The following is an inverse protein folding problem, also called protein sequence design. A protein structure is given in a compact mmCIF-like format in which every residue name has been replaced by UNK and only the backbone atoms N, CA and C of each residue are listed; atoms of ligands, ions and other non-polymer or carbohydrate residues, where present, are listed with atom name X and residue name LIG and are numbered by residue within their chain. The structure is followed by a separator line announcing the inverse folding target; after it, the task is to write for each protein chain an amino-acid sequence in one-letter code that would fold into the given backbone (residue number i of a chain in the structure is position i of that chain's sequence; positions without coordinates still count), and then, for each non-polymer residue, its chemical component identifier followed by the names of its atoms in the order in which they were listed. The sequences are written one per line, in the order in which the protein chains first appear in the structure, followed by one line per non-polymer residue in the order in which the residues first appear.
data_IF_660227221449
#
_entry.id   IF_660227221449
#
_cell.length_a   1.000
_cell.length_b   1.000
_cell.length_c   1.000
_cell.angle_alpha   90.00
_cell.angle_beta   90.00
_cell.angle_gamma   90.00
#
_symmetry.space_group_name_H-M   'P 1'
#
loop_
_entity.id
_entity.type
_entity.pdbx_description
1 polymer ?
#
# COMPACT_ATOMS: atom_id res chain seq x y z
N UNK A 1 -5.43 -13.74 -25.68
CA UNK A 1 -4.58 -13.04 -24.85
C UNK A 1 -3.61 -13.58 -24.48
N UNK A 2 -2.45 -13.06 -24.78
CA UNK A 2 -1.30 -13.22 -23.81
C UNK A 2 -0.97 -12.95 -22.71
N UNK A 3 -0.70 -14.11 -21.24
CA UNK A 3 -0.65 -13.31 -19.90
C UNK A 3 0.40 -11.97 -20.44
N UNK A 4 0.76 -10.84 -19.57
CA UNK A 4 1.70 -10.10 -19.60
C UNK A 4 2.87 -10.72 -18.60
N UNK A 5 3.81 -10.46 -19.02
CA UNK A 5 5.22 -10.70 -18.96
C UNK A 5 5.13 -10.70 -17.34
N UNK A 6 5.31 -11.49 -16.17
CA UNK A 6 5.66 -11.28 -15.01
C UNK A 6 6.84 -10.03 -14.48
N UNK A 7 7.06 -9.11 -13.77
CA UNK A 7 7.80 -8.45 -13.39
C UNK A 7 8.81 -9.50 -12.56
N UNK A 8 10.58 -8.84 -13.19
CA UNK A 8 11.59 -9.78 -12.59
C UNK A 8 11.36 -9.02 -11.05
N UNK A 9 12.83 -10.37 -10.38
CA UNK A 9 13.34 -9.46 -8.67
C UNK A 9 13.85 -8.35 -8.62
N UNK A 10 14.59 -7.97 -10.04
CA UNK A 10 15.24 -6.51 -9.56
C UNK A 10 14.48 -6.04 -9.82
N UNK A 11 13.22 -5.66 -10.88
CA UNK A 11 11.74 -4.64 -11.16
C UNK A 11 11.05 -4.49 -9.88
N UNK A 12 11.02 -5.30 -9.27
CA UNK A 12 10.54 -5.60 -7.74
C UNK A 12 11.31 -4.82 -6.62
N UNK A 13 12.06 -5.26 -6.52
CA UNK A 13 12.92 -4.66 -5.35
C UNK A 13 13.01 -3.21 -5.48
N UNK A 14 13.07 -2.73 -6.68
CA UNK A 14 12.74 -0.95 -7.09
C UNK A 14 11.70 -0.76 -6.67
N UNK A 15 10.54 -1.93 -7.31
CA UNK A 15 9.09 -0.68 -6.89
C UNK A 15 8.87 -0.97 -5.20
N UNK A 16 9.44 -2.12 -4.50
CA UNK A 16 9.46 -2.04 -2.96
C UNK A 16 10.55 -0.71 -2.43
N UNK A 17 11.36 -0.88 -2.89
CA UNK A 17 12.35 0.54 -2.59
C UNK A 17 11.73 2.08 -2.51
N UNK A 18 10.65 1.99 -3.83
CA UNK A 18 10.21 3.36 -3.99
C UNK A 18 8.93 3.13 -2.89
N UNK A 19 8.29 1.92 -3.07
CA UNK A 19 7.01 1.96 -2.17
C UNK A 19 7.37 2.54 -0.36
N UNK A 20 8.69 1.89 -0.13
CA UNK A 20 8.81 2.08 1.14
C UNK A 20 9.49 3.62 1.41
N UNK A 21 9.94 4.30 0.29
CA UNK A 21 9.89 6.10 0.59
C UNK A 21 8.40 6.33 0.60
N UNK A 22 7.42 6.13 0.02
CA UNK A 22 6.32 6.68 -0.31
C UNK A 22 5.14 6.25 1.60
N UNK A 23 5.31 5.34 1.83
CA UNK A 23 5.02 4.72 3.07
C UNK A 23 6.01 6.08 3.92
N UNK A 24 7.02 6.18 3.99
CA UNK A 24 7.54 6.87 5.10
C UNK A 24 7.27 8.15 5.08
N UNK A 25 6.88 8.77 3.46
CA UNK A 25 6.37 10.17 3.80
C UNK A 25 5.08 10.07 4.04
N UNK A 26 4.21 9.14 4.09
CA UNK A 26 2.77 8.93 4.76
C UNK A 26 2.96 8.86 6.23
N UNK A 27 3.78 8.45 6.54
CA UNK A 27 4.37 8.13 8.17
C UNK A 27 4.41 9.33 8.75
N UNK A 28 5.67 9.95 8.10
CA UNK A 28 5.99 11.50 8.38
C UNK A 28 4.86 12.56 8.45
N UNK A 29 4.05 12.55 7.41
CA UNK A 29 2.85 13.45 7.37
C UNK A 29 1.84 13.46 8.45
N UNK A 30 1.58 12.08 8.69
CA UNK A 30 0.28 11.59 9.80
C UNK A 30 1.24 12.10 11.26
N UNK A 31 2.27 11.71 11.79
CA UNK A 31 3.10 12.28 12.87
C UNK A 31 2.59 13.32 12.90
N UNK A 32 2.91 14.41 11.81
CA UNK A 32 2.73 15.99 12.25
C UNK A 32 1.14 16.01 12.16
N UNK A 33 0.34 15.38 11.75
CA UNK A 33 -1.11 15.41 11.92
C UNK A 33 -1.70 15.56 13.25
N UNK A 34 -1.12 14.14 13.59
CA UNK A 34 -1.51 13.84 14.87
C UNK A 34 -1.15 14.63 16.29
N UNK A 35 0.23 15.26 15.65
CA UNK A 35 0.74 15.85 16.81
C UNK A 35 0.12 17.27 17.04
N UNK A 36 -0.42 17.71 16.01
CA UNK A 36 -1.69 19.02 15.97
C UNK A 36 -2.71 18.56 17.01
N UNK A 37 -2.92 17.60 17.64
CA UNK A 37 -3.93 16.96 18.51
C UNK A 37 -5.42 17.15 17.85
N UNK A 38 -6.52 17.46 18.79
CA UNK A 38 -7.77 17.88 18.75
C UNK A 38 -8.43 17.00 17.86
N UNK A 39 -9.83 17.28 17.19
CA UNK A 39 -10.87 16.50 16.78
C UNK A 39 -10.40 15.76 15.42
N UNK A 40 -8.67 16.53 14.70
CA UNK A 40 -8.22 16.34 13.36
C UNK A 40 -7.48 14.81 13.15
N UNK A 41 -6.99 15.00 14.85
CA UNK A 41 -5.81 14.35 14.96
C UNK A 41 -6.66 12.58 15.23
N UNK A 42 -7.65 12.66 15.72
CA UNK A 42 -8.57 11.66 16.03
C UNK A 42 -9.01 10.87 14.89
N UNK A 43 -9.21 11.49 14.10
CA UNK A 43 -10.37 11.14 12.95
C UNK A 43 -8.87 10.55 11.70
N UNK A 44 -7.82 11.19 11.98
CA UNK A 44 -6.59 10.66 11.15
C UNK A 44 -6.23 9.02 11.88
N UNK A 45 -6.11 9.19 13.10
CA UNK A 45 -6.10 7.92 13.82
C UNK A 45 -7.05 7.13 13.62
N UNK A 46 -8.34 7.46 13.91
CA UNK A 46 -9.55 6.51 13.33
C UNK A 46 -9.23 5.90 12.02
N UNK A 47 -9.04 7.02 10.80
CA UNK A 47 -9.07 6.50 9.78
C UNK A 47 -7.92 5.53 9.74
N UNK A 48 -6.60 5.54 10.14
CA UNK A 48 -5.66 4.90 10.17
C UNK A 48 -5.95 3.11 10.42
N UNK A 49 -6.62 3.44 11.24
CA UNK A 49 -6.78 2.21 11.81
C UNK A 49 -7.91 1.06 11.03
N UNK A 50 -9.08 2.00 10.15
CA UNK A 50 -10.04 1.60 9.26
C UNK A 50 -9.16 1.12 7.74
N UNK A 51 -8.08 2.04 7.85
CA UNK A 51 -7.63 1.74 6.79
C UNK A 51 -6.49 0.32 6.68
N UNK A 52 -5.87 -0.09 7.56
CA UNK A 52 -5.07 -1.04 7.89
C UNK A 52 -5.60 -2.65 7.99
N UNK A 53 -7.14 -2.58 8.84
CA UNK A 53 -8.00 -3.49 8.74
C UNK A 53 -9.11 -3.63 7.64
N UNK A 54 -8.84 -3.10 6.49
CA UNK A 54 -9.18 -2.90 5.23
C UNK A 54 -7.99 -3.77 4.09
N UNK A 55 -6.96 -3.06 4.52
CA UNK A 55 -6.21 -3.61 3.70
C UNK A 55 -5.78 -5.28 3.51
N UNK A 56 -5.28 -5.66 5.47
CA UNK A 56 -5.52 -6.76 5.74
C UNK A 56 -6.70 -7.70 5.25
N UNK A 57 -7.76 -7.42 5.54
CA UNK A 57 -9.08 -8.07 4.98
C UNK A 57 -9.12 -8.40 3.43
N UNK A 58 -8.91 -7.78 2.60
CA UNK A 58 -8.71 -7.79 1.17
C UNK A 58 -7.61 -8.15 0.53
N UNK A 59 -6.49 -7.78 1.36
CA UNK A 59 -4.81 -8.45 0.78
C UNK A 59 -5.27 -10.37 0.14
N UNK A 60 -5.46 -10.78 0.70
CA UNK A 60 -5.67 -12.47 0.56
C UNK A 60 -6.75 -12.75 -0.76
N UNK A 61 -8.18 -12.05 -1.07
CA UNK A 61 -8.64 -11.95 -1.87
C UNK A 61 -7.96 -10.90 -3.19
N UNK A 62 -6.79 -10.37 -3.14
CA UNK A 62 -6.15 -9.32 -4.32
C UNK A 62 -4.99 -10.27 -4.10
N UNK A 63 -4.38 -11.37 -4.01
CA UNK A 63 -3.45 -12.47 -4.09
C UNK A 63 -3.77 -13.39 -4.82
N UNK A 64 -4.98 -13.71 -4.55
CA UNK A 64 -6.09 -15.26 -4.90
C UNK A 64 -6.17 -14.93 -6.22
N UNK A 65 -7.11 -13.85 -6.66
CA UNK A 65 -7.06 -13.18 -8.07
C UNK A 65 -6.31 -13.33 -9.40
N UNK A 66 -5.44 -14.00 -9.22
CA UNK A 66 -4.48 -14.35 -10.16
C UNK A 66 -4.39 -15.81 -10.24
N UNK A 67 -5.11 -17.10 -9.41
CA UNK A 67 -5.47 -18.05 -9.89
C UNK A 67 -4.13 -19.43 -9.04
N UNK A 68 -3.88 -20.07 -9.00
CA UNK A 68 -3.35 -20.99 -8.16
C UNK A 68 -2.09 -21.44 -9.24
N UNK A 69 -1.77 -21.18 -9.83
CA UNK A 69 -0.51 -21.19 -10.94
C UNK A 69 0.18 -19.70 -10.85
N UNK A 70 0.03 -19.50 -9.98
CA UNK A 70 1.32 -17.94 -10.16
C UNK A 70 2.31 -18.31 -9.64
N UNK A 71 3.25 -17.34 -10.15
CA UNK A 71 4.89 -17.35 -10.03
C UNK A 71 4.85 -16.72 -8.24
N UNK A 72 5.92 -17.03 -7.59
CA UNK A 72 6.28 -15.51 -6.45
C UNK A 72 6.65 -14.75 -6.41
N UNK A 73 6.71 -13.94 -8.17
CA UNK A 73 7.09 -12.71 -8.80
C UNK A 73 5.68 -12.08 -8.79
N UNK A 74 4.59 -13.38 -9.55
CA UNK A 74 3.56 -12.37 -9.78
C UNK A 74 2.72 -12.15 -8.36
N UNK A 75 2.52 -13.36 -7.14
CA UNK A 75 2.08 -12.99 -6.22
C UNK A 75 2.52 -11.43 -5.22
N UNK A 76 4.01 -11.78 -5.47
CA UNK A 76 4.60 -10.30 -4.89
C UNK A 76 4.53 -9.03 -5.65
N UNK A 77 4.50 -8.93 -7.02
CA UNK A 77 3.88 -7.65 -7.76
C UNK A 77 2.43 -7.38 -7.08
N UNK A 78 1.21 -8.25 -6.88
CA UNK A 78 -0.12 -7.88 -6.41
C UNK A 78 -0.07 -7.66 -5.49
N UNK A 79 0.76 -8.14 -4.43
CA UNK A 79 0.92 -7.79 -2.97
C UNK A 79 1.39 -6.12 -2.73
N UNK A 80 2.60 -5.96 -4.16
CA UNK A 80 2.97 -4.27 -3.79
C UNK A 80 2.18 -3.13 -4.73
N UNK A 81 1.40 -3.81 -5.46
CA UNK A 81 -0.10 -2.74 -6.54
C UNK A 81 -1.27 -2.93 -5.23
N UNK A 82 -1.02 -4.27 -4.37
CA UNK A 82 -2.42 -3.70 -3.51
C UNK A 82 -2.23 -2.54 -2.39
N UNK A 83 -0.79 -2.55 -1.57
CA UNK A 83 -0.69 -1.47 -0.74
C UNK A 83 -0.19 -0.72 -1.22
N UNK A 84 0.40 -0.39 -2.75
CA UNK A 84 0.42 0.85 -3.15
C UNK A 84 0.12 1.39 -3.44
N UNK A 85 -1.53 1.17 -3.75
CA UNK A 85 -2.66 2.13 -4.12
C UNK A 85 -2.78 2.63 -3.09
N UNK A 86 -3.03 2.38 -1.79
CA UNK A 86 -3.79 3.52 -0.86
C UNK A 86 -2.50 4.00 -0.34
N UNK A 87 -1.41 3.71 0.08
CA UNK A 87 0.21 4.42 0.03
C UNK A 87 -0.31 5.83 -0.56
N UNK A 88 -0.21 5.29 -2.21
CA UNK A 88 -0.08 7.10 -3.57
C UNK A 88 -1.69 7.61 -2.42
N UNK A 89 -2.67 7.04 -2.75
CA UNK A 89 -4.24 7.80 -2.50
C UNK A 89 -3.76 8.69 -0.80
N UNK A 90 -3.04 8.14 0.58
CA UNK A 90 -2.68 8.83 1.22
C UNK A 90 -1.88 9.85 1.25
N UNK A 91 -0.47 9.18 0.98
CA UNK A 91 0.26 11.00 0.50
C UNK A 91 -0.66 11.81 -0.46
N UNK A 92 -1.31 11.58 -1.48
CA UNK A 92 -1.43 12.68 -2.16
C UNK A 92 -2.94 13.20 -1.27
N UNK A 93 -3.56 12.92 -0.38
CA UNK A 93 -4.27 13.35 0.37
C UNK A 93 -3.63 14.26 1.62
N UNK A 94 -2.60 13.71 2.13
CA UNK A 94 -1.98 14.32 3.17
C UNK A 94 -1.09 15.49 3.07
N UNK A 95 -0.77 15.19 1.79
CA UNK A 95 0.11 16.83 1.11
C UNK A 95 -0.51 18.13 0.47
N UNK A 96 -2.04 18.18 0.96
CA UNK A 96 -2.93 18.87 0.57
C UNK A 96 -3.35 19.68 2.37
#
# INVERSE_FOLDING_TARGET
MTKPTPKTWPELAVESWMLGAEMGMVIWLRSIRIMAGGKLAEREAERMVTEKLTAAMTLWPALMAGGFDQSAEETTGRALAHYGKPVRANRRRLSR
#
